data_IF_916420116240
#
_entry.id   IF_916420116240
#
_cell.length_a   1.000
_cell.length_b   1.000
_cell.length_c   1.000
_cell.angle_alpha   90.00
_cell.angle_beta   90.00
_cell.angle_gamma   90.00
#
_symmetry.space_group_name_H-M   'P 1'
#
loop_
_entity.id
_entity.type
_entity.pdbx_description
1 polymer ?
#
# COMPACT_ATOMS: atom_id res chain seq x y z
N UNK A 1 5.89 -5.33 10.15
CA UNK A 1 4.91 -6.44 9.03
C UNK A 1 5.72 -6.43 7.95
N UNK A 2 5.86 -7.81 7.58
CA UNK A 2 7.30 -8.44 6.21
C UNK A 2 6.33 -7.48 4.94
N UNK A 3 7.39 -6.86 4.19
CA UNK A 3 6.73 -6.45 2.68
C UNK A 3 7.24 -7.21 1.71
N UNK A 4 6.41 -7.90 1.24
CA UNK A 4 7.13 -8.58 -0.28
C UNK A 4 6.90 -8.10 -1.21
N UNK A 5 7.98 -8.00 -1.81
CA UNK A 5 8.05 -7.68 -3.60
C UNK A 5 8.57 -5.75 -3.27
N UNK A 6 9.55 -5.85 -2.26
CA UNK A 6 9.94 -4.54 -1.94
C UNK A 6 10.35 -3.41 -3.03
N UNK A 7 10.99 -4.58 -3.83
CA UNK A 7 12.05 -4.04 -4.75
C UNK A 7 10.93 -3.20 -5.80
N UNK A 8 9.65 -3.32 -5.83
CA UNK A 8 8.67 -2.67 -6.86
C UNK A 8 8.68 -1.50 -6.38
N UNK A 9 8.53 -1.34 -5.06
CA UNK A 9 8.61 -0.37 -4.67
C UNK A 9 9.69 1.19 -4.46
N UNK A 10 10.73 0.64 -4.21
CA UNK A 10 12.18 1.11 -4.63
C UNK A 10 12.72 1.30 -6.20
N UNK A 11 11.94 0.45 -7.47
CA UNK A 11 12.03 0.83 -8.83
C UNK A 11 10.81 1.96 -9.29
N UNK A 12 9.22 1.89 -8.47
CA UNK A 12 8.85 3.03 -8.42
C UNK A 12 9.09 4.24 -8.09
N UNK A 13 10.00 4.61 -6.89
CA UNK A 13 10.45 6.18 -6.26
C UNK A 13 11.45 6.10 -7.09
N UNK A 14 12.31 5.33 -7.90
CA UNK A 14 13.20 5.90 -8.56
C UNK A 14 13.28 6.60 -10.00
N UNK A 15 12.18 6.07 -10.32
CA UNK A 15 11.50 6.62 -11.98
C UNK A 15 10.29 7.86 -11.45
N UNK A 16 9.70 8.03 -10.07
CA UNK A 16 9.15 8.51 -10.10
C UNK A 16 9.46 9.66 -8.69
N UNK A 17 10.12 9.79 -8.65
CA UNK A 17 10.57 10.73 -7.64
C UNK A 17 9.97 11.70 -6.53
N UNK A 18 8.79 12.16 -6.98
CA UNK A 18 7.83 13.13 -6.12
C UNK A 18 6.35 12.22 -5.36
N UNK A 19 7.48 10.47 -5.50
CA UNK A 19 6.46 9.78 -4.77
C UNK A 19 7.35 8.88 -3.40
N UNK A 20 8.42 9.70 -3.88
CA UNK A 20 9.16 8.66 -3.04
C UNK A 20 9.34 8.60 -1.37
N UNK A 21 9.26 10.21 -0.90
CA UNK A 21 8.95 10.52 0.49
C UNK A 21 7.57 10.01 1.00
N UNK A 22 6.78 10.00 0.28
CA UNK A 22 5.47 9.22 0.97
C UNK A 22 5.18 7.54 1.10
N UNK A 23 6.24 7.03 -0.01
CA UNK A 23 6.41 5.46 -0.23
C UNK A 23 7.46 5.21 0.90
N UNK A 24 8.40 6.09 1.13
CA UNK A 24 9.53 6.30 2.29
C UNK A 24 8.01 5.08 3.50
N UNK A 25 7.81 7.01 3.93
CA UNK A 25 6.96 6.85 4.86
C UNK A 25 6.23 5.99 5.34
N UNK A 26 5.19 5.23 4.37
CA UNK A 26 4.36 4.29 4.32
C UNK A 26 5.44 3.18 4.22
N UNK A 27 6.10 2.87 3.97
CA UNK A 27 7.28 1.88 4.31
C UNK A 27 7.90 1.46 5.53
N UNK A 28 7.81 3.06 6.23
CA UNK A 28 8.68 2.68 7.56
C UNK A 28 7.21 2.53 8.57
N UNK A 29 6.16 2.76 7.95
CA UNK A 29 5.45 2.75 9.33
C UNK A 29 4.91 1.27 9.30
N UNK A 30 4.81 0.49 7.51
CA UNK A 30 4.65 -1.06 7.41
C UNK A 30 5.36 -1.65 8.43
N UNK A 31 6.68 -1.67 8.17
CA UNK A 31 8.33 -2.75 8.53
C UNK A 31 7.62 -2.48 10.13
N UNK A 32 7.75 -1.02 10.65
CA UNK A 32 7.45 -1.11 12.67
C UNK A 32 6.57 -1.58 13.05
N UNK A 33 4.93 -1.78 12.06
CA UNK A 33 3.61 -2.00 12.81
C UNK A 33 3.45 -3.19 13.14
N UNK A 34 2.68 -3.39 13.59
CA UNK A 34 2.22 -4.67 13.76
C UNK A 34 0.46 -4.88 14.62
N UNK A 35 -0.63 -4.98 13.47
CA UNK A 35 -1.83 -5.23 13.15
C UNK A 35 -2.58 -6.70 13.40
N UNK A 36 -3.31 -6.97 14.41
CA UNK A 36 -4.08 -8.47 14.19
C UNK A 36 -5.44 -8.47 13.07
N UNK A 37 -5.84 -7.33 12.56
CA UNK A 37 -6.54 -7.53 11.90
C UNK A 37 -7.28 -5.69 10.98
N UNK A 38 -8.01 -5.52 10.11
CA UNK A 38 -7.97 -4.68 9.58
C UNK A 38 -8.72 -3.56 10.38
N UNK A 39 -9.36 -2.84 11.15
CA UNK A 39 -9.63 -2.49 12.21
C UNK A 39 -8.35 -1.83 12.77
N UNK A 40 -7.62 -2.66 13.32
CA UNK A 40 -6.11 -2.00 13.81
C UNK A 40 -5.29 -1.15 12.57
N UNK A 41 -5.01 -1.82 11.45
CA UNK A 41 -4.65 -1.16 10.38
C UNK A 41 -5.24 -0.05 10.38
N UNK A 42 -6.53 -0.14 9.84
CA UNK A 42 -7.30 1.67 9.74
C UNK A 42 -6.67 2.39 11.01
N UNK A 43 -6.67 2.24 11.99
CA UNK A 43 -6.24 3.24 13.21
C UNK A 43 -5.12 3.77 12.73
N UNK A 44 -3.95 3.29 12.05
CA UNK A 44 -3.00 4.10 12.05
C UNK A 44 -2.97 4.21 10.35
N UNK A 45 -4.11 4.12 9.42
CA UNK A 45 -4.38 4.19 7.94
C UNK A 45 -5.55 4.43 8.20
N UNK A 46 -5.98 6.13 8.60
CA UNK A 46 -7.71 5.90 8.33
C UNK A 46 -8.04 5.85 7.28
N UNK A 47 -7.32 6.78 5.87
CA UNK A 47 -7.72 6.67 4.68
C UNK A 47 -7.46 5.61 3.87
N UNK A 48 -7.08 4.43 4.30
CA UNK A 48 -7.31 3.25 3.28
C UNK A 48 -8.35 2.04 3.21
N UNK A 49 -8.88 2.04 1.53
CA UNK A 49 -9.74 1.18 1.53
C UNK A 49 -9.60 -0.16 1.70
N UNK A 50 -11.05 -0.79 2.14
CA UNK A 50 -10.43 -2.44 2.18
C UNK A 50 -11.87 -3.18 1.11
N UNK A 51 -10.98 -3.58 -0.05
CA UNK A 51 -11.77 -4.44 -0.60
C UNK A 51 -12.17 -5.63 -0.48
N UNK A 52 -12.30 -6.02 0.87
CA UNK A 52 -12.42 -7.88 0.81
C UNK A 52 -11.51 -8.79 1.07
N UNK A 53 -11.49 -9.67 0.87
CA UNK A 53 -10.02 -10.59 0.18
C UNK A 53 -9.11 -10.31 0.57
N UNK A 54 -8.81 -9.58 2.05
CA UNK A 54 -7.36 -8.86 2.18
C UNK A 54 -6.64 -7.56 1.62
N UNK A 55 -7.57 -7.12 0.77
CA UNK A 55 -7.16 -6.42 -0.28
C UNK A 55 -7.50 -5.13 0.82
N UNK A 56 -5.92 -4.17 0.48
CA UNK A 56 -6.53 -3.33 0.87
C UNK A 56 -5.46 -1.79 -0.03
N UNK A 57 -5.80 -0.75 0.03
CA UNK A 57 -5.62 -0.06 -1.35
C UNK A 57 -5.15 1.30 0.05
N UNK A 58 -3.82 2.01 -0.51
CA UNK A 58 -3.28 3.07 0.42
C UNK A 58 -3.25 4.01 -0.34
N UNK A 59 -3.56 5.66 0.22
CA UNK A 59 -3.25 6.54 -0.62
C UNK A 59 -1.85 7.33 -0.18
N UNK A 60 -0.79 7.34 -1.35
CA UNK A 60 0.10 8.05 -0.97
C UNK A 60 0.22 8.94 -1.54
N UNK A 61 0.83 10.60 -0.39
CA UNK A 61 0.88 11.66 -0.93
C UNK A 61 -0.27 11.64 -1.20
N UNK A 62 -1.26 12.22 0.05
CA UNK A 62 -2.39 12.46 -0.47
C UNK A 62 -3.21 11.53 -1.47
N UNK A 63 -3.71 11.98 -2.73
CA UNK A 63 -4.31 11.21 -3.39
C UNK A 63 -3.31 11.36 -4.69
N UNK A 64 -2.09 11.31 -4.56
CA UNK A 64 -1.67 11.97 -5.77
C UNK A 64 -1.18 10.47 -6.46
N UNK A 65 -0.84 9.35 -5.24
CA UNK A 65 -0.70 7.76 -5.74
C UNK A 65 -1.61 7.03 -5.08
N UNK A 66 -1.55 5.68 -5.41
CA UNK A 66 -2.32 4.89 -5.20
C UNK A 66 -1.34 3.56 -5.14
N UNK A 67 -1.37 2.67 -3.81
CA UNK A 67 -1.03 1.35 -3.79
C UNK A 67 -1.70 0.28 -2.95
N UNK A 68 -1.94 -0.83 -4.50
CA UNK A 68 -2.73 -2.07 -4.24
C UNK A 68 -2.25 -2.85 -3.30
N UNK A 69 -2.69 -3.16 -2.28
CA UNK A 69 -1.75 -4.22 -1.79
C UNK A 69 -2.64 -5.62 -1.31
N UNK A 70 -1.95 -7.25 -0.66
CA UNK A 70 -2.72 -7.82 -0.31
C UNK A 70 -2.28 -8.40 1.43
N UNK A 71 -3.20 -8.46 2.22
CA UNK A 71 -2.60 -7.99 3.18
C UNK A 71 -2.95 -9.26 4.69
N UNK A 72 -1.93 -10.69 5.10
CA UNK A 72 -2.33 -11.39 5.44
C UNK A 72 -1.73 -10.93 7.01
N UNK A 73 -2.80 -11.01 7.85
CA UNK A 73 -2.64 -11.00 8.86
C UNK A 73 -1.65 -11.88 10.16
N UNK A 74 -2.19 -13.09 9.63
CA UNK A 74 -2.00 -13.84 10.50
C UNK A 74 -0.53 -14.34 10.06
N UNK A 75 0.14 -14.24 9.47
CA UNK A 75 1.21 -14.20 8.54
C UNK A 75 1.93 -12.95 8.80
N UNK A 76 1.60 -11.46 8.96
CA UNK A 76 2.11 -10.03 9.29
C UNK A 76 2.85 -10.40 7.92
N UNK A 77 2.17 -10.09 6.61
CA UNK A 77 2.47 -10.37 5.23
C UNK A 77 1.94 -9.42 4.59
N UNK A 78 2.82 -8.40 3.75
CA UNK A 78 2.17 -7.32 2.71
C UNK A 78 2.36 -7.40 1.47
N UNK A 79 1.58 -7.88 0.71
CA UNK A 79 2.27 -8.15 -0.93
C UNK A 79 2.08 -6.87 -1.78
N UNK A 80 2.98 -6.26 -2.08
CA UNK A 80 2.63 -5.22 -3.19
C UNK A 80 2.01 -5.77 -4.62
N UNK A 81 0.65 -5.05 -5.19
CA UNK A 81 0.43 -5.85 -6.37
C UNK A 81 0.31 -4.35 -7.36
N UNK A 82 0.40 -3.25 -6.99
CA UNK A 82 0.42 -2.37 -8.02
C UNK A 82 0.27 -0.76 -7.12
N UNK A 83 1.20 -0.15 -7.76
CA UNK A 83 1.57 1.72 -7.50
C UNK A 83 2.00 2.20 -8.43
N UNK A 84 0.82 3.53 -8.60
CA UNK A 84 0.65 4.07 -10.00
C UNK A 84 -0.01 5.46 -9.09
N UNK A 85 -0.01 6.69 -10.85
CA UNK A 85 -0.76 7.88 -9.68
C UNK A 85 -2.46 7.43 -9.91
N UNK A 86 -2.95 8.63 -9.49
CA UNK A 86 -4.60 8.22 -9.25
C UNK A 86 -5.04 8.03 -10.80
N UNK A 87 -4.38 8.88 -11.90
CA UNK A 87 -4.97 8.54 -12.80
C UNK A 87 -4.59 7.09 -13.60
N UNK A 88 -3.73 7.10 -13.32
CA UNK A 88 -3.30 5.17 -13.48
C UNK A 88 -4.40 4.64 -12.72
N UNK A 89 -4.58 4.34 -11.79
CA UNK A 89 -5.05 3.57 -10.84
C UNK A 89 -7.30 3.51 -11.22
N UNK A 90 -7.44 5.12 -11.42
CA UNK A 90 -8.49 5.32 -12.55
C UNK A 90 -9.07 4.52 -13.64
N UNK A 91 -7.98 3.70 -14.23
CA UNK A 91 -7.73 3.03 -15.50
C UNK A 91 -7.58 1.53 -15.42
N UNK A 92 -7.75 0.83 -13.94
CA UNK A 92 -7.82 -0.32 -13.63
C UNK A 92 -8.94 -0.90 -12.70
N UNK A 93 -9.16 -1.86 -12.23
CA UNK A 93 -10.30 -2.54 -11.49
C UNK A 93 -9.26 -2.84 -10.03
N UNK A 94 -9.33 -1.76 -9.51
CA UNK A 94 -8.77 -2.49 -8.07
C UNK A 94 -9.16 -3.87 -7.46
N UNK A 95 -10.55 -4.31 -7.62
CA UNK A 95 -11.20 -5.47 -6.95
C UNK A 95 -10.63 -6.77 -7.53
N UNK A 96 -10.05 -6.68 -8.94
CA UNK A 96 -9.34 -7.70 -9.68
C UNK A 96 -7.87 -7.59 -9.90
N UNK A 97 -7.50 -6.82 -9.10
CA UNK A 97 -5.58 -6.60 -9.23
C UNK A 97 -5.03 -7.79 -7.97
#
# INVERSE_FOLDING_TARGET
MHIVSRATLILYWEKHSNSKIGLKLWYQKIINGKWKNINELKNDFPYADYFGNNKVVFNIKGNNFRLITIVFFDGQKIYIRFIGTHAEYDKINAKII
#
